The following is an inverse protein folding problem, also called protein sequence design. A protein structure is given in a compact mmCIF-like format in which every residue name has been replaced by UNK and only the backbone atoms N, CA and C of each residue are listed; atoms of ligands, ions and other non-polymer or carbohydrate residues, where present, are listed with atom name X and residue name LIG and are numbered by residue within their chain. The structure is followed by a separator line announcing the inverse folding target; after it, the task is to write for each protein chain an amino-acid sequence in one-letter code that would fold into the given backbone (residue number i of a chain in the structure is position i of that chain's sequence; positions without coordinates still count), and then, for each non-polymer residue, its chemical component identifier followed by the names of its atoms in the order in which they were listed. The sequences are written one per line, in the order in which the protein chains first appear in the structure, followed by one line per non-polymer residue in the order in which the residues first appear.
data_IF_585341721509
#
_entry.id   IF_585341721509
#
_cell.length_a   1.000
_cell.length_b   1.000
_cell.length_c   1.000
_cell.angle_alpha   90.00
_cell.angle_beta   90.00
_cell.angle_gamma   90.00
#
_symmetry.space_group_name_H-M   'P 1'
#
loop_
_entity.id
_entity.type
_entity.pdbx_description
1 polymer ?
#
# COMPACT_ATOMS: atom_id res chain seq x y z
N UNK A 1 54.84 45.58 13.05
CA UNK A 1 55.78 44.36 12.78
C UNK A 1 55.44 43.94 11.28
N UNK A 2 55.86 44.69 10.50
CA UNK A 2 57.72 44.28 10.14
C UNK A 2 58.24 42.93 9.35
N UNK A 3 57.98 42.83 7.98
CA UNK A 3 59.18 42.51 7.00
C UNK A 3 59.21 40.81 7.01
N UNK A 4 59.38 40.19 6.00
CA UNK A 4 59.62 40.06 5.01
C UNK A 4 59.46 39.17 3.75
N UNK A 5 59.88 38.97 2.54
CA UNK A 5 59.67 38.21 1.21
C UNK A 5 61.15 37.59 1.30
N UNK A 6 60.88 36.31 0.44
CA UNK A 6 62.20 35.79 -0.25
C UNK A 6 61.51 34.78 -1.14
N UNK A 7 61.86 35.00 -2.45
CA UNK A 7 61.82 33.99 -3.60
C UNK A 7 62.91 32.63 -3.46
N UNK A 8 62.45 32.19 -4.27
CA UNK A 8 64.09 31.32 -5.05
C UNK A 8 63.71 30.40 -5.76
N UNK A 9 64.35 30.35 -7.61
CA UNK A 9 63.90 29.13 -8.18
C UNK A 9 65.10 28.21 -8.70
N UNK A 10 64.90 27.38 -9.19
CA UNK A 10 65.64 26.41 -9.33
C UNK A 10 65.58 25.18 -10.12
N UNK A 11 65.93 25.61 -11.66
CA UNK A 11 65.44 24.31 -13.21
C UNK A 11 66.82 23.77 -12.95
N UNK A 12 66.95 22.41 -13.76
CA UNK A 12 67.75 21.82 -14.50
C UNK A 12 67.81 20.23 -14.43
N UNK A 13 67.40 19.56 -15.50
CA UNK A 13 67.91 19.42 -16.41
C UNK A 13 69.06 18.28 -16.08
N UNK A 14 69.15 17.07 -16.75
CA UNK A 14 69.59 16.05 -17.15
C UNK A 14 69.59 14.83 -18.22
N UNK A 15 69.40 15.39 -19.82
CA UNK A 15 68.96 14.41 -20.30
C UNK A 15 69.79 12.99 -20.46
N UNK A 16 69.51 11.38 -20.96
CA UNK A 16 70.14 10.96 -22.19
C UNK A 16 70.18 9.31 -21.90
N UNK A 17 69.83 8.88 -23.10
CA UNK A 17 69.10 7.69 -23.56
C UNK A 17 69.54 6.74 -23.50
N UNK A 18 69.33 5.14 -23.98
CA UNK A 18 69.70 4.17 -24.65
C UNK A 18 68.82 3.23 -25.42
N UNK A 19 68.47 3.06 -26.34
CA UNK A 19 67.42 2.19 -26.85
C UNK A 19 68.56 0.52 -27.85
N UNK A 20 67.63 -0.45 -28.28
CA UNK A 20 67.83 -1.76 -28.57
C UNK A 20 68.45 -2.63 -27.18
N UNK A 21 67.53 -3.90 -27.09
CA UNK A 21 67.56 -4.76 -28.43
C UNK A 21 67.10 -5.75 -28.08
N UNK A 22 66.10 -6.73 -29.16
CA UNK A 22 65.27 -7.89 -29.02
C UNK A 22 66.23 -9.23 -29.18
N UNK A 23 66.12 -9.91 -28.27
CA UNK A 23 66.23 -11.49 -28.33
C UNK A 23 65.62 -12.39 -27.10
N UNK A 24 65.02 -12.94 -27.50
CA UNK A 24 64.66 -14.17 -26.48
C UNK A 24 65.54 -15.11 -25.62
N UNK A 25 65.32 -15.38 -24.78
CA UNK A 25 65.25 -16.25 -24.03
C UNK A 25 64.54 -16.39 -22.81
N UNK A 26 63.64 -17.81 -22.89
CA UNK A 26 62.87 -18.18 -21.76
C UNK A 26 63.43 -18.42 -20.05
N UNK A 27 62.87 -18.22 -19.18
CA UNK A 27 63.02 -18.60 -17.97
C UNK A 27 61.41 -18.74 -17.06
N UNK A 28 60.76 -19.66 -17.30
CA UNK A 28 59.02 -20.17 -16.73
C UNK A 28 59.74 -19.53 -14.93
N UNK A 29 59.12 -18.70 -14.35
CA UNK A 29 58.97 -18.49 -12.90
C UNK A 29 57.29 -18.44 -12.99
N UNK A 30 56.77 -19.47 -12.43
CA UNK A 30 54.95 -19.53 -12.27
C UNK A 30 55.34 -19.01 -10.56
N UNK A 31 54.83 -18.00 -10.63
CA UNK A 31 54.20 -17.47 -9.04
C UNK A 31 53.01 -17.36 -9.73
N UNK A 32 52.19 -18.38 -9.09
CA UNK A 32 50.63 -18.06 -8.60
C UNK A 32 50.58 -17.60 -7.69
N UNK A 33 49.81 -16.41 -8.44
CA UNK A 33 49.27 -15.66 -6.74
C UNK A 33 47.81 -15.92 -6.90
N UNK A 34 47.26 -17.09 -5.92
CA UNK A 34 46.02 -17.37 -5.60
C UNK A 34 45.03 -16.22 -5.14
N UNK A 35 44.97 -15.14 -6.03
CA UNK A 35 44.13 -14.41 -5.49
C UNK A 35 42.70 -14.82 -5.52
N UNK A 36 42.04 -15.64 -3.72
CA UNK A 36 41.29 -15.73 -3.37
C UNK A 36 40.57 -14.57 -3.30
N UNK A 37 40.03 -14.37 -4.39
CA UNK A 37 38.72 -13.00 -4.79
C UNK A 37 37.61 -14.07 -3.93
N UNK A 38 37.41 -13.77 -2.73
CA UNK A 38 36.24 -13.57 -1.36
C UNK A 38 35.33 -13.37 -2.09
N UNK A 39 34.35 -13.94 -3.00
CA UNK A 39 33.29 -13.43 -3.27
C UNK A 39 32.75 -12.77 -1.59
N UNK A 40 31.99 -12.01 -1.60
CA UNK A 40 31.10 -11.60 -0.54
C UNK A 40 30.21 -11.50 -1.23
N UNK A 41 28.95 -12.73 -0.66
CA UNK A 41 27.90 -12.75 -0.99
C UNK A 41 27.33 -11.63 -0.19
N UNK A 42 27.35 -10.64 -0.93
CA UNK A 42 26.44 -9.28 -0.18
C UNK A 42 25.18 -10.62 0.46
N UNK A 43 24.78 -10.28 1.18
CA UNK A 43 23.88 -10.73 2.24
C UNK A 43 22.60 -9.58 1.53
N UNK A 44 22.07 -9.60 0.61
CA UNK A 44 21.27 -8.88 0.38
C UNK A 44 19.72 -8.72 1.22
N UNK A 45 19.92 -7.88 2.37
CA UNK A 45 18.76 -8.13 3.23
C UNK A 45 17.72 -8.06 2.20
N UNK A 46 16.66 -9.35 2.46
CA UNK A 46 15.66 -9.80 2.06
C UNK A 46 14.58 -8.22 2.13
N UNK A 47 14.20 -7.61 1.02
CA UNK A 47 13.13 -6.12 0.86
C UNK A 47 11.92 -7.30 1.45
N UNK A 48 11.47 -6.32 2.87
CA UNK A 48 10.12 -7.10 3.36
C UNK A 48 8.98 -6.20 2.49
N UNK A 49 9.05 -5.31 1.77
CA UNK A 49 7.86 -4.89 1.33
C UNK A 49 8.42 -3.93 0.20
N UNK A 50 7.21 -3.79 -0.76
CA UNK A 50 7.23 -2.81 -2.33
C UNK A 50 6.71 -1.88 -2.16
N UNK A 51 7.30 -0.59 -2.65
CA UNK A 51 6.67 0.85 -2.49
C UNK A 51 6.00 1.06 -4.11
N UNK A 52 4.33 1.82 -3.86
CA UNK A 52 3.97 2.04 -4.91
C UNK A 52 3.61 3.68 -4.83
N UNK A 53 3.75 4.52 -5.77
CA UNK A 53 3.04 5.99 -5.48
C UNK A 53 2.04 5.52 -6.36
N UNK A 54 0.68 6.09 -5.57
CA UNK A 54 -0.23 6.20 -6.04
C UNK A 54 -0.55 7.72 -6.78
N UNK A 55 -0.14 8.75 -6.41
CA UNK A 55 -0.87 10.12 -6.45
C UNK A 55 0.46 10.62 -5.85
N UNK A 56 1.28 11.81 -6.20
CA UNK A 56 2.03 13.25 -5.94
C UNK A 56 3.24 12.40 -5.85
N UNK A 57 4.31 13.16 -5.18
CA UNK A 57 5.31 13.20 -4.81
C UNK A 57 5.58 12.43 -3.13
N UNK A 58 6.46 11.32 -3.76
CA UNK A 58 6.85 10.53 -2.20
C UNK A 58 8.05 10.34 -2.09
N UNK A 59 8.74 10.48 -0.75
CA UNK A 59 10.05 10.35 -0.60
C UNK A 59 10.07 8.93 0.53
N UNK A 60 11.33 8.90 0.33
CA UNK A 60 12.18 7.50 1.35
C UNK A 60 13.17 8.18 2.45
N UNK A 61 13.21 7.81 3.45
CA UNK A 61 14.30 8.08 3.90
C UNK A 61 15.27 6.83 4.59
N UNK A 62 16.53 6.43 3.74
CA UNK A 62 16.83 5.15 4.16
C UNK A 62 17.09 5.27 5.76
N UNK A 63 17.29 4.06 6.37
CA UNK A 63 17.30 3.35 7.73
C UNK A 63 18.67 3.95 8.26
N UNK A 64 20.00 4.17 7.30
CA UNK A 64 20.97 4.93 7.72
C UNK A 64 20.82 6.21 7.95
N UNK A 65 19.70 6.49 7.61
CA UNK A 65 19.22 8.29 7.60
C UNK A 65 19.83 8.87 6.31
N UNK A 66 20.04 10.20 6.72
CA UNK A 66 20.72 11.32 5.15
C UNK A 66 19.20 11.93 4.79
N UNK A 67 19.24 12.32 3.39
CA UNK A 67 18.37 13.05 2.92
C UNK A 67 17.63 12.37 2.57
N UNK A 68 15.82 13.04 2.05
CA UNK A 68 14.83 12.34 1.41
C UNK A 68 15.43 12.21 -0.36
N UNK A 69 15.26 10.68 -0.58
CA UNK A 69 15.11 10.29 -2.10
C UNK A 69 13.74 10.20 -2.40
N UNK A 70 13.79 10.66 -3.97
CA UNK A 70 12.21 10.31 -4.35
C UNK A 70 11.97 9.01 -4.97
N UNK A 71 10.85 8.40 -4.49
CA UNK A 71 10.24 7.05 -4.90
C UNK A 71 9.51 6.85 -6.16
N UNK A 72 10.07 5.53 -7.05
CA UNK A 72 9.82 5.39 -7.78
C UNK A 72 8.37 3.96 -7.75
N UNK A 73 8.03 3.58 -8.93
CA UNK A 73 6.63 2.39 -8.40
C UNK A 73 7.73 0.85 -8.50
N UNK A 74 7.45 -0.15 -7.26
CA UNK A 74 7.88 -0.91 -7.44
C UNK A 74 9.10 -1.14 -6.76
N UNK A 75 9.72 0.26 -6.18
CA UNK A 75 10.42 0.50 -5.33
C UNK A 75 10.44 -0.64 -3.81
N UNK A 76 11.77 -1.26 -3.83
CA UNK A 76 11.46 -1.99 -2.33
C UNK A 76 12.11 -1.25 -1.44
N UNK A 77 11.42 -1.89 -0.39
CA UNK A 77 11.70 -0.92 1.03
C UNK A 77 11.88 -2.25 2.05
N UNK A 78 13.61 -1.18 2.70
CA UNK A 78 13.44 -1.81 4.16
C UNK A 78 13.18 -1.54 5.57
N UNK A 79 13.39 -2.88 6.43
CA UNK A 79 12.90 -2.63 7.61
C UNK A 79 14.17 -1.22 8.01
N UNK A 80 13.89 -0.21 8.68
CA UNK A 80 14.72 1.39 9.52
C UNK A 80 13.70 2.35 8.03
N UNK A 81 13.38 2.20 7.15
CA UNK A 81 13.02 3.21 6.14
C UNK A 81 11.76 3.67 6.18
N UNK A 82 12.25 5.23 5.89
CA UNK A 82 10.85 6.01 6.73
C UNK A 82 9.94 6.25 5.16
N UNK A 83 9.03 6.60 4.95
CA UNK A 83 8.29 6.58 3.74
C UNK A 83 7.20 7.99 4.06
N UNK A 84 7.36 9.23 3.44
CA UNK A 84 7.00 10.16 3.61
C UNK A 84 5.92 10.54 1.95
N UNK A 85 4.91 11.76 2.68
CA UNK A 85 4.09 11.94 1.15
C UNK A 85 3.60 13.31 1.73
N UNK A 86 3.59 14.10 0.63
CA UNK A 86 3.37 15.53 0.08
C UNK A 86 1.82 15.48 0.17
N UNK A 87 1.65 16.80 0.42
CA UNK A 87 -0.12 17.07 0.45
C UNK A 87 -0.94 16.67 -0.55
N UNK A 88 -0.64 16.19 -1.82
CA UNK A 88 -1.14 15.78 -2.54
C UNK A 88 -0.98 14.61 -3.37
N UNK A 89 -0.33 13.70 -2.28
CA UNK A 89 0.58 12.45 -2.21
C UNK A 89 0.07 11.21 -1.66
N UNK A 90 0.35 9.98 -2.16
CA UNK A 90 -0.23 9.03 -1.29
C UNK A 90 0.36 7.64 -2.09
N UNK A 91 0.97 7.11 -0.94
CA UNK A 91 1.70 5.86 -1.29
C UNK A 91 0.92 4.57 -0.74
N UNK A 92 1.18 3.35 -1.32
CA UNK A 92 0.84 1.78 -1.07
C UNK A 92 2.26 1.04 -0.68
N UNK A 93 2.19 0.91 0.18
CA UNK A 93 3.26 0.03 0.71
C UNK A 93 2.99 -1.92 0.93
N UNK A 94 3.00 -2.47 0.07
CA UNK A 94 2.53 -4.34 0.07
C UNK A 94 3.46 -4.94 0.56
N UNK A 95 3.16 -5.28 1.91
CA UNK A 95 4.58 -6.42 2.56
C UNK A 95 4.05 -7.86 1.79
N UNK A 96 5.36 -9.17 1.83
CA UNK A 96 5.59 -9.73 1.33
C UNK A 96 4.73 -11.04 2.06
N UNK A 97 3.41 -10.73 3.34
CA UNK A 97 2.64 -11.76 3.65
C UNK A 97 1.52 -10.80 2.92
N UNK A 98 1.40 -9.82 1.78
CA UNK A 98 0.25 -9.59 1.27
C UNK A 98 -0.79 -8.76 1.84
N UNK A 99 -0.22 -8.42 2.92
CA UNK A 99 -1.09 -6.96 3.65
C UNK A 99 -0.50 -6.00 2.91
N UNK A 100 -1.56 -4.90 2.80
CA UNK A 100 -1.06 -3.46 2.39
C UNK A 100 -1.17 -2.42 3.35
N UNK A 101 -0.61 -1.36 3.30
CA UNK A 101 -0.36 -0.15 4.04
C UNK A 101 -0.40 1.52 3.15
N UNK A 102 -1.96 1.64 2.75
CA UNK A 102 -1.88 2.96 2.21
C UNK A 102 -1.48 4.03 3.43
N UNK A 103 -0.59 5.15 2.61
CA UNK A 103 0.22 6.11 3.52
C UNK A 103 -0.60 7.24 3.04
N UNK A 104 -1.70 8.00 3.43
CA UNK A 104 -1.96 9.03 3.05
C UNK A 104 -1.07 10.87 3.04
N UNK A 105 -2.09 11.53 2.24
CA UNK A 105 -1.16 12.80 2.43
C UNK A 105 -0.64 13.14 3.48
N UNK A 106 0.08 14.11 3.08
CA UNK A 106 1.07 14.69 4.79
C UNK A 106 1.32 13.46 5.97
N UNK A 107 1.95 12.56 5.56
CA UNK A 107 1.89 11.43 6.44
C UNK A 107 3.73 11.10 6.64
N UNK A 108 4.02 10.81 7.43
CA UNK A 108 5.90 10.10 7.75
C UNK A 108 5.26 8.88 8.89
N UNK A 109 5.81 7.70 7.84
CA UNK A 109 6.06 6.19 8.50
C UNK A 109 7.17 5.82 8.58
N UNK A 110 7.58 5.20 9.72
CA UNK A 110 8.40 3.78 9.45
C UNK A 110 7.97 2.49 9.14
N UNK A 111 8.98 1.87 8.60
CA UNK A 111 8.56 0.56 8.90
C UNK A 111 9.48 -0.20 9.98
N UNK A 112 9.30 -0.65 10.73
CA UNK A 112 10.00 -1.04 12.16
C UNK A 112 10.21 -2.30 12.48
N UNK A 113 9.56 -3.00 11.87
CA UNK A 113 9.64 -4.31 11.46
C UNK A 113 8.73 -5.24 10.59
N UNK A 114 9.63 -6.23 9.58
CA UNK A 114 8.95 -7.11 9.05
C UNK A 114 9.44 -8.20 8.83
N UNK A 115 9.36 -9.46 10.00
CA UNK A 115 10.00 -10.27 10.08
C UNK A 115 8.56 -11.18 9.97
N UNK A 116 8.80 -11.81 7.95
CA UNK A 116 8.01 -12.40 7.50
C UNK A 116 8.44 -13.91 7.32
N UNK A 117 8.38 -14.83 7.86
CA UNK A 117 8.84 -16.21 7.78
C UNK A 117 7.69 -17.11 7.09
N UNK A 118 7.73 -18.23 6.79
CA UNK A 118 6.94 -19.23 6.15
C UNK A 118 5.55 -19.94 7.16
N UNK A 119 5.98 -19.47 8.00
CA UNK A 119 4.76 -20.06 9.28
C UNK A 119 4.40 -18.78 9.67
N UNK A 120 5.32 -17.90 10.30
CA UNK A 120 4.78 -16.26 11.26
C UNK A 120 5.50 -14.92 10.68
N UNK A 121 4.47 -14.41 10.65
CA UNK A 121 4.40 -13.15 9.95
C UNK A 121 3.92 -11.91 11.20
N UNK A 122 5.07 -10.76 11.43
CA UNK A 122 4.98 -9.82 12.50
C UNK A 122 5.41 -8.34 11.85
N UNK A 123 4.65 -7.36 11.00
CA UNK A 123 4.83 -6.48 10.86
C UNK A 123 4.43 -5.24 12.00
N UNK A 124 5.47 -3.96 12.19
CA UNK A 124 5.56 -3.23 13.29
C UNK A 124 5.53 -1.56 11.98
N UNK A 125 4.56 -0.99 11.92
CA UNK A 125 4.72 0.46 11.57
C UNK A 125 4.75 1.31 12.10
N UNK A 126 5.48 2.03 12.45
CA UNK A 126 5.63 3.46 13.18
C UNK A 126 4.73 4.60 12.63
N UNK A 127 4.03 5.12 12.91
CA UNK A 127 3.11 6.07 12.73
C UNK A 127 3.63 7.52 13.50
N UNK A 128 4.61 8.21 12.39
CA UNK A 128 5.21 9.42 13.27
C UNK A 128 3.99 11.10 13.46
N UNK A 129 3.93 11.33 12.17
CA UNK A 129 2.62 11.83 11.80
C UNK A 129 1.94 11.55 10.58
N UNK A 130 1.01 12.14 10.37
CA UNK A 130 -0.15 11.66 9.42
C UNK A 130 -1.47 10.59 9.46
N UNK A 131 -1.97 9.84 8.28
CA UNK A 131 -2.87 8.87 8.47
C UNK A 131 -2.36 7.88 7.79
N UNK A 132 -2.52 6.50 8.17
CA UNK A 132 -2.35 5.34 7.35
C UNK A 132 -3.61 4.29 7.46
N UNK A 133 -3.77 3.66 6.61
CA UNK A 133 -4.77 2.84 6.50
C UNK A 133 -4.41 0.99 5.63
N UNK A 134 -4.57 0.37 6.32
CA UNK A 134 -3.61 -1.14 6.87
C UNK A 134 -4.84 -2.24 6.35
N UNK A 135 -5.02 -2.47 5.00
CA UNK A 135 -5.83 -4.17 5.00
C UNK A 135 -4.77 -5.12 4.93
N UNK A 136 -5.24 -6.31 6.04
CA UNK A 136 -4.18 -7.31 6.86
C UNK A 136 -4.92 -8.20 6.37
N UNK A 137 -4.44 -9.13 5.44
CA UNK A 137 -4.40 -10.61 5.07
C UNK A 137 -4.94 -11.89 6.09
N UNK A 138 -6.00 -12.43 6.40
CA UNK A 138 -5.39 -13.48 7.43
C UNK A 138 -4.63 -14.52 7.86
N UNK A 139 -3.67 -13.78 8.97
CA UNK A 139 -2.69 -14.24 9.27
C UNK A 139 -3.48 -15.87 9.50
N UNK A 140 -2.11 -17.02 9.10
CA UNK A 140 -2.45 -18.35 9.57
C UNK A 140 -1.43 -18.33 11.17
N UNK A 141 -1.00 -18.20 11.38
CA UNK A 141 -0.35 -18.51 13.02
C UNK A 141 -0.92 -17.71 13.75
N UNK A 142 -1.54 -18.06 15.28
CA UNK A 142 -1.93 -16.45 16.15
C UNK A 142 -1.06 -16.14 17.02
N UNK A 143 0.21 -16.38 16.38
CA UNK A 143 1.71 -15.44 17.11
C UNK A 143 1.92 -14.73 15.54
N UNK A 144 1.61 -14.59 14.87
CA UNK A 144 1.48 -13.62 13.81
C UNK A 144 0.63 -12.08 14.03
N UNK A 145 1.20 -10.97 13.98
CA UNK A 145 1.24 -9.74 13.90
C UNK A 145 0.73 -8.59 13.01
N UNK A 146 -0.15 -7.67 12.99
CA UNK A 146 -0.07 -6.54 12.32
C UNK A 146 -0.19 -5.44 13.16
N UNK A 147 0.76 -4.29 12.94
CA UNK A 147 0.88 -3.67 14.23
C UNK A 147 0.85 -1.93 13.49
N UNK A 148 0.19 -0.92 14.11
CA UNK A 148 0.40 0.75 13.87
C UNK A 148 1.03 0.93 15.19
N UNK A 149 2.18 1.72 15.14
CA UNK A 149 2.85 2.09 16.54
C UNK A 149 2.67 3.53 16.60
N UNK A 150 2.32 4.59 17.28
CA UNK A 150 3.08 5.83 17.99
C UNK A 150 4.03 6.04 19.34
N UNK A 151 4.39 7.23 19.50
CA UNK A 151 4.91 7.51 21.24
C UNK A 151 3.97 6.84 21.88
N UNK A 152 2.47 6.70 22.00
CA UNK A 152 1.12 6.87 22.91
C UNK A 152 0.44 5.44 23.15
N UNK A 153 0.84 4.84 22.26
CA UNK A 153 -0.02 3.71 22.02
C UNK A 153 0.62 2.64 20.65
N UNK A 154 -0.02 1.02 20.84
CA UNK A 154 0.43 0.56 19.61
C UNK A 154 -1.22 0.08 19.40
N UNK A 155 -1.51 -0.25 18.40
CA UNK A 155 -3.11 -0.49 17.80
C UNK A 155 -2.76 -2.16 17.17
N UNK A 156 -3.12 -3.54 17.42
CA UNK A 156 -2.59 -4.56 17.22
C UNK A 156 -3.59 -5.27 16.65
N UNK A 157 -3.74 -6.01 15.43
CA UNK A 157 -4.50 -6.85 14.34
C UNK A 157 -3.88 -8.49 14.08
N UNK A 158 -4.66 -9.14 14.06
CA UNK A 158 -4.43 -10.60 13.11
C UNK A 158 -4.66 -10.28 12.02
N UNK A 159 -5.44 -10.09 11.46
CA UNK A 159 -6.95 -9.67 10.46
C UNK A 159 -8.02 -8.36 10.13
N UNK A 160 -8.14 -7.94 8.99
CA UNK A 160 -9.12 -7.28 8.49
C UNK A 160 -8.42 -5.75 8.02
N UNK A 161 -8.89 -4.61 8.48
CA UNK A 161 -8.68 -3.49 8.19
C UNK A 161 -8.93 -2.80 8.74
N UNK A 162 -7.71 -2.09 9.40
CA UNK A 162 -7.52 -0.84 10.37
C UNK A 162 -6.76 0.15 9.82
N UNK A 163 -6.69 1.18 10.96
CA UNK A 163 -5.91 2.94 10.27
C UNK A 163 -5.84 3.56 11.85
N UNK A 164 -4.69 4.23 12.10
CA UNK A 164 -4.53 5.12 12.65
C UNK A 164 -3.70 6.43 12.30
N UNK A 165 -4.23 7.33 12.96
CA UNK A 165 -3.99 9.17 13.26
C UNK A 165 -2.79 9.26 14.20
N UNK A 166 -1.61 10.01 13.47
CA UNK A 166 -0.92 10.78 14.67
C UNK A 166 -0.83 11.94 14.15
N UNK A 167 -1.73 13.06 15.29
CA UNK A 167 -1.63 14.21 14.80
C UNK A 167 -0.30 14.90 15.42
N UNK A 168 0.22 16.50 15.26
CA UNK A 168 1.43 16.72 16.01
C UNK A 168 1.39 16.97 17.27
N UNK A 169 0.56 16.74 17.83
CA UNK A 169 0.04 17.34 19.47
C UNK A 169 0.14 16.06 20.14
N UNK A 170 0.71 14.92 19.42
CA UNK A 170 0.98 13.60 19.92
C UNK A 170 -0.74 12.64 20.12
N UNK A 171 -2.16 13.38 19.97
CA UNK A 171 -2.56 12.75 19.83
C UNK A 171 -3.07 11.70 18.92
N UNK A 172 -3.15 10.80 19.01
CA UNK A 172 -3.12 9.08 18.56
C UNK A 172 -4.56 8.71 17.99
N UNK A 173 -4.98 8.53 16.97
CA UNK A 173 -6.28 7.61 17.18
C UNK A 173 -6.34 6.65 16.42
N UNK A 174 -6.84 5.61 16.50
CA UNK A 174 -6.63 4.09 15.85
C UNK A 174 -8.09 3.57 15.68
N UNK A 175 -8.70 3.22 14.53
CA UNK A 175 -9.62 2.34 14.00
C UNK A 175 -10.07 1.37 13.50
N UNK A 176 -11.16 1.00 13.56
CA UNK A 176 -11.33 -0.64 12.80
C UNK A 176 -12.32 -0.23 12.15
N UNK A 177 -12.71 -1.73 10.72
CA UNK A 177 -13.57 -1.44 9.89
C UNK A 177 -13.82 -2.64 9.72
N UNK A 178 -13.12 -4.00 10.19
CA UNK A 178 -13.23 -5.21 10.11
C UNK A 178 -11.43 -5.75 11.25
N UNK A 179 -12.07 -7.04 11.75
CA UNK A 179 -11.33 -7.82 12.53
C UNK A 179 -10.80 -6.96 13.81
N UNK A 180 -10.78 -7.64 14.82
CA UNK A 180 -11.00 -7.03 16.77
C UNK A 180 -9.37 -6.36 16.68
N UNK A 181 -9.47 -5.01 17.01
CA UNK A 181 -8.50 -4.37 17.11
C UNK A 181 -8.13 -3.76 18.55
N UNK A 182 -6.54 -4.41 18.82
CA UNK A 182 -6.25 -4.32 20.09
C UNK A 182 -5.10 -2.96 20.56
N UNK A 183 -6.04 -2.45 21.39
CA UNK A 183 -5.48 -0.91 21.74
C UNK A 183 -3.99 -1.24 22.83
N UNK A 184 -3.02 -1.11 22.82
CA UNK A 184 -2.22 -1.44 23.90
C UNK A 184 -1.24 -0.07 23.97
N UNK A 185 -0.99 0.25 25.65
CA UNK A 185 -0.31 0.99 26.19
C UNK A 185 1.33 1.28 25.96
N UNK A 186 2.06 1.58 25.78
CA UNK A 186 3.33 1.53 25.35
C UNK A 186 4.26 0.80 26.82
N UNK A 187 3.26 0.37 27.58
CA UNK A 187 3.75 -1.13 28.69
C UNK A 187 3.29 -2.14 27.75
N UNK A 188 2.76 -2.56 27.18
CA UNK A 188 2.21 -3.57 26.77
C UNK A 188 0.62 -4.08 27.07
N UNK A 189 0.79 -3.02 28.20
CA UNK A 189 -0.82 -3.54 28.65
C UNK A 189 -2.08 -3.39 27.94
N UNK A 190 -2.70 -4.15 27.52
CA UNK A 190 -4.13 -4.12 27.01
C UNK A 190 -4.93 -2.92 27.68
N UNK A 191 -5.38 -1.62 26.41
CA UNK A 191 -6.12 -0.77 26.88
C UNK A 191 -7.42 -0.57 26.59
N UNK A 192 -7.59 -1.42 25.55
CA UNK A 192 -8.95 -1.33 24.85
C UNK A 192 -9.23 -2.65 23.78
N UNK A 193 -9.88 -3.21 23.19
CA UNK A 193 -10.27 -4.42 22.07
C UNK A 193 -11.55 -3.01 21.41
N UNK A 194 -11.17 -2.62 20.23
CA UNK A 194 -12.19 -2.14 19.23
C UNK A 194 -12.19 -3.36 17.91
N UNK A 195 -14.17 -3.30 18.22
CA UNK A 195 -14.59 -4.06 17.16
C UNK A 195 -15.23 -3.20 15.67
N UNK A 196 -15.28 -4.00 14.75
CA UNK A 196 -15.13 -3.30 13.46
C UNK A 196 -16.85 -1.58 13.55
N UNK A 197 -16.12 -0.83 13.11
CA UNK A 197 -16.64 0.48 13.16
C UNK A 197 -16.74 1.04 14.25
N UNK A 198 -15.87 0.88 14.81
CA UNK A 198 -15.17 1.65 16.46
C UNK A 198 -13.44 2.25 15.99
N UNK A 199 -13.89 3.25 17.18
CA UNK A 199 -12.18 4.15 17.06
C UNK A 199 -11.72 4.23 18.37
N UNK A 200 -10.83 4.74 18.73
CA UNK A 200 -10.47 5.15 19.71
C UNK A 200 -9.09 6.60 19.84
N UNK A 201 -9.65 7.99 20.32
CA UNK A 201 -8.47 8.94 20.80
C UNK A 201 -7.91 8.35 21.91
N UNK A 202 -6.57 8.28 21.57
CA UNK A 202 -5.56 7.86 23.10
C UNK A 202 -4.77 8.93 23.05
N UNK A 203 -4.96 9.32 24.29
CA UNK A 203 -4.19 10.51 25.40
C UNK A 203 -3.64 9.60 26.55
N UNK A 204 -2.24 9.88 26.51
CA UNK A 204 -1.74 9.49 28.14
C UNK A 204 -2.20 9.93 29.45
N UNK A 205 -2.53 8.55 30.08
CA UNK A 205 -2.95 8.58 31.05
C UNK A 205 -4.35 9.15 31.37
N UNK A 206 -5.19 8.95 30.38
CA UNK A 206 -6.80 9.13 30.38
C UNK A 206 -7.26 7.82 29.87
N UNK A 207 -8.28 7.11 30.54
CA UNK A 207 -8.91 6.16 30.56
C UNK A 207 -10.03 5.83 29.06
N UNK A 208 -10.26 4.45 28.86
CA UNK A 208 -10.32 4.06 27.44
C UNK A 208 -11.54 4.28 27.34
N UNK A 209 -12.00 5.08 25.57
CA UNK A 209 -13.06 5.35 25.49
C UNK A 209 -13.64 5.04 24.28
N UNK A 210 -13.77 4.10 23.71
CA UNK A 210 -14.34 3.43 22.17
C UNK A 210 -15.70 4.50 21.76
N UNK A 211 -15.33 4.73 21.07
CA UNK A 211 -16.87 5.57 19.95
C UNK A 211 -16.66 4.85 18.40
N UNK A 212 -18.01 5.20 18.08
CA UNK A 212 -18.48 5.14 16.40
C UNK A 212 -17.33 5.71 15.62
N UNK A 213 -17.12 5.20 14.65
CA UNK A 213 -15.87 5.58 13.50
C UNK A 213 -16.29 5.57 12.30
N UNK A 214 -16.97 6.68 11.49
CA UNK A 214 -16.94 6.89 10.16
C UNK A 214 -15.92 8.23 9.33
N UNK A 215 -15.67 7.44 8.69
CA UNK A 215 -14.26 8.25 7.89
C UNK A 215 -14.69 9.43 7.10
N UNK A 216 -16.54 8.85 6.79
CA UNK A 216 -17.19 10.52 6.06
C UNK A 216 -18.36 9.86 6.30
N UNK A 217 -19.17 10.72 6.84
CA UNK A 217 -20.62 10.99 6.97
C UNK A 217 -21.61 10.33 5.84
N UNK A 218 -20.28 10.22 4.41
CA UNK A 218 -21.33 9.57 3.48
C UNK A 218 -20.88 8.48 2.65
N UNK A 219 -21.36 7.18 2.12
CA UNK A 219 -20.75 6.64 1.41
C UNK A 219 -21.82 5.94 0.45
N UNK A 220 -21.05 5.62 -0.98
CA UNK A 220 -21.91 4.72 -1.41
C UNK A 220 -21.47 3.33 -1.22
N UNK A 221 -22.50 2.45 -1.56
CA UNK A 221 -22.19 1.06 -1.28
C UNK A 221 -23.10 0.12 -2.46
N UNK A 222 -22.47 -0.77 -2.50
CA UNK A 222 -22.24 -1.56 -3.80
C UNK A 222 -21.98 -3.70 -3.42
N UNK A 223 -23.26 -3.95 -3.37
CA UNK A 223 -23.85 -5.16 -3.13
C UNK A 223 -24.10 -5.71 -4.13
N UNK A 224 -23.03 -7.36 -4.66
CA UNK A 224 -23.26 -7.85 -5.61
C UNK A 224 -23.09 -10.02 -5.40
N UNK A 225 -23.84 -10.74 -5.89
CA UNK A 225 -23.33 -12.47 -5.70
C UNK A 225 -22.02 -11.96 -5.93
N UNK A 226 -21.48 -13.34 -5.66
CA UNK A 226 -20.22 -13.97 -5.26
C UNK A 226 -19.30 -14.16 -7.32
N UNK A 227 -20.91 -14.29 -8.00
CA UNK A 227 -19.97 -14.74 -9.05
C UNK A 227 -20.05 -13.21 -9.99
N UNK A 228 -19.90 -12.35 -9.56
CA UNK A 228 -19.58 -11.03 -9.83
C UNK A 228 -19.13 -10.02 -9.08
N UNK A 229 -17.40 -9.37 -9.75
CA UNK A 229 -16.42 -8.63 -8.90
C UNK A 229 -17.14 -7.38 -8.92
N UNK A 230 -17.34 -6.51 -8.18
CA UNK A 230 -17.38 -5.09 -8.36
C UNK A 230 -16.41 -4.52 -8.03
N UNK A 231 -15.67 -3.75 -8.31
CA UNK A 231 -14.31 -2.59 -8.32
C UNK A 231 -14.89 -1.35 -8.60
N UNK A 232 -15.02 -0.35 -7.60
CA UNK A 232 -14.80 1.34 -7.20
C UNK A 232 -13.93 2.03 -7.76
N UNK A 233 -13.94 2.70 -8.97
CA UNK A 233 -12.60 3.67 -8.78
C UNK A 233 -13.14 5.23 -8.48
N UNK A 234 -12.17 5.21 -7.71
CA UNK A 234 -12.28 6.67 -7.19
C UNK A 234 -12.48 7.87 -8.54
N UNK A 235 -12.53 9.28 -8.59
CA UNK A 235 -12.93 10.40 -9.35
C UNK A 235 -11.22 10.60 -9.92
N UNK A 236 -10.69 10.39 -9.24
CA UNK A 236 -9.14 10.47 -9.47
C UNK A 236 -8.32 9.66 -10.18
N UNK A 237 -9.49 7.95 -10.34
CA UNK A 237 -9.16 6.96 -11.25
C UNK A 237 -7.49 6.41 -10.96
N UNK A 238 -6.85 6.74 -9.87
CA UNK A 238 -5.31 6.40 -9.07
C UNK A 238 -5.60 5.48 -8.13
N UNK A 239 -6.84 5.35 -7.40
CA UNK A 239 -7.56 4.92 -6.25
C UNK A 239 -8.57 3.41 -6.61
N UNK A 240 -8.52 2.32 -5.77
CA UNK A 240 -10.12 1.82 -5.75
C UNK A 240 -10.23 0.96 -4.40
N UNK A 241 -11.34 0.48 -4.79
CA UNK A 241 -11.78 -0.80 -3.24
C UNK A 241 -12.80 -1.81 -4.23
N UNK A 242 -12.38 -2.93 -3.52
CA UNK A 242 -13.52 -4.09 -4.44
C UNK A 242 -12.15 -5.30 -4.95
N UNK A 243 -12.98 -5.75 -5.66
CA UNK A 243 -12.34 -6.86 -5.91
C UNK A 243 -11.63 -7.76 -7.28
N UNK A 244 -10.35 -7.56 -7.27
CA UNK A 244 -9.89 -7.54 -8.15
C UNK A 244 -9.72 -8.86 -9.04
N UNK A 245 -10.18 -10.23 -8.62
CA UNK A 245 -9.91 -11.44 -8.38
C UNK A 245 -11.30 -11.61 -7.21
N UNK A 246 -11.45 -13.30 -7.44
CA UNK A 246 -12.01 -14.09 -6.19
C UNK A 246 -11.60 -13.71 -4.84
N UNK A 247 -10.65 -14.24 -4.74
CA UNK A 247 -9.80 -14.23 -3.25
C UNK A 247 -9.19 -12.94 -3.26
N UNK A 248 -8.69 -11.61 -3.92
CA UNK A 248 -7.97 -10.81 -3.69
C UNK A 248 -8.69 -9.10 -4.04
N UNK A 249 -9.34 -9.01 -2.50
CA UNK A 249 -9.92 -7.55 -2.08
C UNK A 249 -8.04 -6.58 -2.56
N UNK A 250 -9.06 -5.34 -2.96
CA UNK A 250 -8.49 -4.36 -2.53
C UNK A 250 -8.76 -3.29 -2.26
N UNK A 251 -8.12 -2.25 -1.04
CA UNK A 251 -8.53 -1.19 0.07
C UNK A 251 -7.89 -0.07 -0.21
N UNK A 252 -7.67 0.91 -1.06
CA UNK A 252 -6.75 1.81 -1.53
C UNK A 252 -7.33 3.59 -1.10
N UNK A 253 -8.71 3.11 -0.57
CA UNK A 253 -9.23 4.51 -0.60
C UNK A 253 -9.90 4.55 1.18
N UNK A 254 -9.12 5.50 1.48
CA UNK A 254 -9.36 5.55 3.19
C UNK A 254 -10.79 5.31 3.54
N UNK A 255 -10.51 4.88 4.48
CA UNK A 255 -12.23 4.33 4.88
C UNK A 255 -13.16 3.83 3.87
N UNK A 256 -12.48 3.35 2.79
CA UNK A 256 -13.36 1.78 2.35
C UNK A 256 -13.66 1.18 2.92
N UNK A 257 -14.82 -0.63 2.51
CA UNK A 257 -14.83 -1.69 3.09
C UNK A 257 -14.91 -2.23 1.44
N UNK A 258 -14.06 -3.22 1.73
CA UNK A 258 -14.51 -4.01 0.29
C UNK A 258 -14.37 -6.02 1.51
N UNK A 259 -15.26 -6.62 1.34
CA UNK A 259 -15.23 -7.93 2.17
C UNK A 259 -16.60 -8.55 1.61
N UNK A 260 -17.00 -9.74 2.10
CA UNK A 260 -17.97 -10.22 2.20
C UNK A 260 -19.30 -10.01 3.53
N UNK A 261 -20.86 -9.77 3.04
CA UNK A 261 -21.82 -9.61 4.08
C UNK A 261 -21.97 -10.90 4.99
N UNK A 262 -22.63 -10.97 5.66
CA UNK A 262 -23.13 -12.38 6.74
C UNK A 262 -24.03 -13.11 5.73
N UNK A 263 -24.36 -12.85 4.20
CA UNK A 263 -25.23 -13.72 3.08
C UNK A 263 -24.34 -14.10 1.79
N UNK A 264 -22.89 -13.60 2.36
CA UNK A 264 -22.02 -13.96 1.57
C UNK A 264 -22.12 -13.28 0.27
N UNK A 265 -22.63 -12.40 0.08
CA UNK A 265 -22.77 -11.03 -1.16
C UNK A 265 -21.09 -10.39 -0.91
N UNK A 266 -20.80 -9.70 -1.85
CA UNK A 266 -19.34 -9.37 -2.09
C UNK A 266 -19.92 -7.79 -1.76
N UNK A 267 -18.93 -6.90 -0.69
CA UNK A 267 -19.81 -5.62 -0.67
C UNK A 267 -18.45 -5.27 -0.97
N UNK A 268 -18.71 -3.37 -1.63
CA UNK A 268 -17.72 -2.60 -1.48
C UNK A 268 -18.47 -1.16 -0.83
N UNK A 269 -18.01 -0.52 -0.29
CA UNK A 269 -18.52 0.80 0.49
C UNK A 269 -16.86 1.79 0.09
N UNK A 270 -17.30 2.92 -0.54
CA UNK A 270 -16.59 3.78 -0.56
C UNK A 270 -16.77 5.12 0.29
N UNK A 271 -16.40 6.45 0.37
CA UNK A 271 -16.46 7.61 0.71
C UNK A 271 -17.28 8.44 -0.13
N UNK A 272 -18.42 8.56 -0.14
CA UNK A 272 -18.72 9.32 -1.26
C UNK A 272 -19.50 11.31 -0.48
N UNK A 273 -18.57 11.61 0.20
CA UNK A 273 -18.93 13.05 0.11
C UNK A 273 -18.40 14.17 -0.92
N UNK A 274 -18.01 13.08 -2.01
CA UNK A 274 -17.47 13.91 -3.45
C UNK A 274 -18.03 13.75 -4.11
N UNK A 275 -18.03 15.06 -5.18
CA UNK A 275 -19.32 14.82 -6.39
C UNK A 275 -19.48 13.41 -7.31
N UNK A 276 -18.08 13.19 -7.20
CA UNK A 276 -18.01 11.75 -8.42
C UNK A 276 -17.42 12.92 -9.47
N UNK A 277 -17.73 12.12 -10.94
CA UNK A 277 -18.49 10.90 -11.15
C UNK A 277 -17.19 9.85 -10.64
N UNK A 278 -17.78 8.82 -9.63
CA UNK A 278 -16.97 6.96 -9.77
C UNK A 278 -17.40 6.28 -10.57
N UNK A 279 -16.30 5.81 -10.85
CA UNK A 279 -16.33 4.81 -12.06
C UNK A 279 -16.65 2.95 -11.30
N UNK A 280 -18.07 2.65 -11.29
CA UNK A 280 -17.93 1.32 -11.06
C UNK A 280 -17.78 0.20 -12.19
N UNK A 281 -17.24 -0.67 -12.02
CA UNK A 281 -16.37 -1.60 -12.83
C UNK A 281 -17.27 -2.95 -12.70
N UNK A 282 -17.87 -3.79 -13.09
CA UNK A 282 -18.37 -5.13 -12.91
C UNK A 282 -17.56 -6.13 -13.49
N UNK A 283 -17.04 -7.19 -13.07
CA UNK A 283 -16.90 -8.66 -14.13
C UNK A 283 -17.26 -9.61 -13.52
N UNK A 284 -17.63 -10.22 -14.45
CA UNK A 284 -18.32 -12.07 -14.44
C UNK A 284 -16.93 -12.72 -13.93
N UNK A 285 -17.64 -13.53 -12.80
CA UNK A 285 -16.62 -14.63 -12.60
C UNK A 285 -17.38 -16.39 -13.29
N UNK A 286 -18.41 -16.05 -13.79
CA UNK A 286 -19.18 -17.21 -14.51
C UNK A 286 -20.14 -16.66 -15.86
N UNK A 287 -20.41 -17.40 -16.43
CA UNK A 287 -21.50 -16.85 -17.48
C UNK A 287 -22.96 -17.17 -16.82
N UNK A 288 -23.81 -15.65 -17.10
CA UNK A 288 -25.25 -16.11 -16.11
C UNK A 288 -25.34 -14.33 -15.70
N UNK A 289 -26.56 -15.00 -14.97
CA UNK A 289 -27.67 -13.53 -15.14
C UNK A 289 -27.16 -12.79 -13.46
N UNK A 290 -27.33 -11.71 -13.17
CA UNK A 290 -26.77 -10.61 -12.10
C UNK A 290 -28.18 -10.10 -11.93
N UNK A 291 -27.96 -9.61 -10.11
CA UNK A 291 -28.53 -8.76 -9.87
C UNK A 291 -27.85 -7.75 -8.72
N UNK A 292 -27.45 -6.64 -8.48
CA UNK A 292 -26.59 -5.92 -8.26
C UNK A 292 -28.07 -5.39 -7.20
N UNK A 293 -27.35 -4.48 -6.17
CA UNK A 293 -27.97 -3.77 -5.41
C UNK A 293 -27.07 -2.58 -5.36
N UNK A 294 -27.09 -0.93 -5.49
CA UNK A 294 -26.25 0.18 -5.52
C UNK A 294 -26.72 0.79 -4.56
N UNK A 295 -26.45 1.60 -3.74
CA UNK A 295 -26.93 2.18 -2.75
C UNK A 295 -26.01 3.93 -1.67
N UNK A 296 -26.84 4.44 -1.38
CA UNK A 296 -26.04 5.77 -0.94
C UNK A 296 -26.18 5.47 0.46
N UNK A 297 -25.37 6.00 1.76
CA UNK A 297 -25.96 5.64 2.91
C UNK A 297 -24.89 7.12 3.90
N UNK A 298 -25.81 7.52 4.23
CA UNK A 298 -25.68 8.25 5.52
C UNK A 298 -25.78 8.19 6.77
N UNK A 299 -24.37 8.20 7.73
CA UNK A 299 -23.83 8.13 8.83
C UNK A 299 -24.37 6.63 8.73
N UNK A 300 -23.67 5.85 7.96
CA UNK A 300 -24.39 4.27 8.49
C UNK A 300 -25.62 3.48 7.55
N UNK A 301 -26.32 5.35 7.53
CA UNK A 301 -28.27 4.55 7.37
C UNK A 301 -28.40 4.61 5.87
N UNK A 302 -28.73 3.91 4.91
CA UNK A 302 -29.08 3.79 3.96
C UNK A 302 -30.61 5.15 3.85
N UNK A 303 -29.86 5.78 2.63
CA UNK A 303 -31.26 7.17 2.26
C UNK A 303 -31.68 6.64 0.73
N UNK A 304 -30.93 6.23 0.34
CA UNK A 304 -31.05 5.77 -1.33
C UNK A 304 -30.87 4.50 -1.76
N UNK A 305 -31.54 3.43 -2.76
CA UNK A 305 -31.08 2.00 -3.08
C UNK A 305 -31.67 2.01 -4.46
N UNK A 306 -31.26 1.39 -5.32
CA UNK A 306 -31.73 0.94 -6.47
C UNK A 306 -31.15 -0.40 -6.90
N UNK A 307 -31.90 -1.05 -7.65
CA UNK A 307 -31.43 -2.78 -7.92
C UNK A 307 -31.30 -2.48 -9.66
N UNK A 308 -29.88 -3.01 -10.29
CA UNK A 308 -29.61 -2.98 -11.14
C UNK A 308 -29.11 -4.74 -11.96
N UNK A 309 -29.91 -5.40 -12.93
CA UNK A 309 -29.65 -6.24 -13.66
C UNK A 309 -29.49 -6.37 -14.93
N UNK A 310 -29.19 -7.79 -15.04
CA UNK A 310 -28.29 -8.05 -16.35
C UNK A 310 -27.76 -9.65 -16.20
N UNK A 311 -27.19 -9.46 -17.95
CA UNK A 311 -26.23 -10.94 -18.13
C UNK A 311 -24.99 -10.80 -18.00
N UNK A 312 -23.85 -11.13 -17.61
CA UNK A 312 -22.51 -11.42 -17.50
C UNK A 312 -21.39 -12.58 -18.05
N UNK A 313 -20.88 -12.08 -18.69
CA UNK A 313 -20.02 -13.80 -19.41
C UNK A 313 -18.93 -13.30 -18.48
N UNK A 314 -18.39 -14.28 -18.18
CA UNK A 314 -17.31 -14.97 -17.53
C UNK A 314 -15.55 -14.13 -18.16
N UNK A 315 -15.16 -13.05 -16.88
CA UNK A 315 -13.77 -12.42 -17.75
C UNK A 315 -14.65 -10.97 -18.33
N UNK A 316 -16.06 -10.82 -18.30
CA UNK A 316 -16.34 -9.79 -19.46
C UNK A 316 -16.82 -8.56 -18.19
N UNK A 317 -16.17 -7.35 -18.84
CA UNK A 317 -16.54 -5.80 -17.99
C UNK A 317 -17.76 -5.41 -18.48
N UNK A 318 -18.67 -4.73 -17.31
CA UNK A 318 -19.12 -3.63 -17.44
C UNK A 318 -18.89 -2.33 -16.79
N UNK A 319 -19.10 -1.12 -17.37
CA UNK A 319 -18.59 0.19 -16.47
C UNK A 319 -20.06 0.69 -16.33
N UNK A 320 -19.98 1.84 -15.27
CA UNK A 320 -21.60 2.37 -14.96
C UNK A 320 -20.30 3.73 -14.17
N UNK A 321 -21.30 5.19 -14.54
CA UNK A 321 -20.74 6.57 -13.51
C UNK A 321 -22.19 6.20 -12.44
N UNK A 322 -21.43 6.60 -11.73
CA UNK A 322 -21.64 7.03 -10.00
C UNK A 322 -21.30 8.27 -9.56
N UNK A 323 -22.87 8.89 -9.73
CA UNK A 323 -22.71 10.48 -9.22
C UNK A 323 -23.50 10.41 -7.73
N UNK A 324 -23.00 10.87 -6.36
CA UNK A 324 -23.39 11.19 -5.42
C UNK A 324 -24.18 12.58 -5.92
N UNK A 325 -25.42 12.53 -5.57
CA UNK A 325 -26.52 13.69 -5.03
C UNK A 325 -26.04 14.17 -3.89
N UNK A 326 -25.70 14.90 -3.45
CA UNK A 326 -25.10 15.92 -2.46
C UNK A 326 -26.01 16.98 -1.76
N UNK A 327 -26.77 16.88 -0.74
CA UNK A 327 -27.21 17.60 -0.29
C UNK A 327 -26.40 19.01 0.49
N UNK A 328 -26.85 20.28 -0.35
CA UNK A 328 -26.58 22.18 0.06
C UNK A 328 -24.85 21.59 -0.39
N UNK A 329 -24.31 23.26 0.09
CA UNK A 329 -22.94 23.40 0.02
C UNK A 329 -22.07 23.00 0.56
N UNK A 330 -21.63 22.06 0.92
CA UNK A 330 -20.48 22.09 2.26
C UNK A 330 -18.99 21.77 1.22
N UNK A 331 -18.27 22.85 1.85
CA UNK A 331 -17.30 22.31 1.34
C UNK A 331 -15.98 21.08 1.60
N UNK A 332 -16.57 20.26 3.02
CA UNK A 332 -15.79 19.59 3.38
C UNK A 332 -16.80 18.21 2.86
N UNK A 333 -16.02 17.49 2.58
CA UNK A 333 -16.22 15.93 1.96
C UNK A 333 -16.68 15.19 3.49
N UNK A 334 -15.96 15.16 4.18
CA UNK A 334 -16.08 14.66 5.35
C UNK A 334 -17.51 14.34 6.21
N UNK A 335 -17.78 15.97 5.75
CA UNK A 335 -19.48 16.32 6.62
C UNK A 335 -20.80 16.12 5.75
N UNK A 336 -19.86 16.06 4.32
CA UNK A 336 -21.60 16.02 3.51
C UNK A 336 -22.50 15.16 3.53
N UNK A 337 -23.64 15.32 3.45
CA UNK A 337 -24.54 14.67 3.56
C UNK A 337 -25.28 14.34 1.79
N UNK A 338 -25.41 12.83 1.50
CA UNK A 338 -25.53 12.19 0.40
C UNK A 338 -27.52 11.86 0.85
N UNK A 339 -28.16 12.41 -0.80
CA UNK A 339 -29.21 12.17 -0.52
C UNK A 339 -29.80 11.15 -1.27
N UNK A 340 -28.86 10.82 -2.65
CA UNK A 340 -28.92 9.69 -3.06
C UNK A 340 -27.72 9.36 -4.35
N UNK A 341 -28.21 8.84 -5.70
CA UNK A 341 -26.88 8.36 -6.46
C UNK A 341 -27.19 8.21 -7.70
N UNK A 342 -27.06 8.94 -8.55
CA UNK A 342 -27.51 8.65 -10.40
C UNK A 342 -26.76 8.00 -10.84
N UNK A 343 -26.94 6.65 -11.09
CA UNK A 343 -26.48 5.82 -12.20
C UNK A 343 -26.28 6.04 -13.48
N UNK A 344 -24.82 6.20 -13.78
CA UNK A 344 -24.94 6.25 -15.54
C UNK A 344 -25.42 4.18 -16.24
N UNK A 345 -25.57 4.47 -17.46
CA UNK A 345 -25.79 3.17 -17.80
C UNK A 345 -24.84 2.11 -18.16
N UNK A 346 -24.92 0.67 -17.67
CA UNK A 346 -23.90 -0.01 -17.50
C UNK A 346 -23.47 -0.46 -19.39
N UNK A 347 -22.55 0.06 -19.64
CA UNK A 347 -21.61 -0.38 -20.76
C UNK A 347 -20.77 -1.09 -20.90
N UNK A 348 -20.76 -2.31 -21.53
CA UNK A 348 -19.07 -2.89 -21.76
C UNK A 348 -17.61 -2.16 -22.52
N UNK A 349 -16.61 -2.72 -21.15
CA UNK A 349 -15.85 -1.82 -21.06
C UNK A 349 -13.84 -2.60 -21.19
N UNK A 350 -13.11 -2.19 -21.64
CA UNK A 350 -11.87 -2.75 -21.70
C UNK A 350 -10.95 -2.19 -20.58
N UNK A 351 -11.38 -1.50 -19.99
CA UNK A 351 -10.90 -0.44 -19.02
C UNK A 351 -9.95 -1.71 -18.22
N UNK A 352 -8.67 -0.91 -18.07
CA UNK A 352 -7.07 -1.64 -17.03
C UNK A 352 -7.44 -1.11 -15.94
N UNK A 353 -7.44 -1.81 -14.80
CA UNK A 353 -7.43 -1.58 -13.18
C UNK A 353 -6.16 -1.04 -12.85
N UNK A 354 -6.10 -0.08 -11.84
CA UNK A 354 -4.51 0.80 -11.51
C UNK A 354 -3.86 -0.20 -11.05
N UNK A 355 -2.61 0.01 -10.78
CA UNK A 355 -1.86 -1.12 -9.53
C UNK A 355 -2.13 -2.68 -10.24
N UNK A 356 -2.79 -2.82 -10.99
CA UNK A 356 -2.23 -4.29 -11.23
C UNK A 356 -0.39 -4.31 -12.17
N UNK A 357 -0.14 -4.18 -11.28
CA UNK A 357 1.79 -4.79 -11.58
C UNK A 357 1.39 -6.27 -12.00
N UNK A 358 1.84 -6.43 -13.49
CA UNK A 358 1.61 -7.46 -14.19
C UNK A 358 2.82 -8.32 -13.73
N UNK A 359 3.15 -9.09 -13.04
CA UNK A 359 3.92 -9.67 -12.35
C UNK A 359 4.37 -10.41 -14.00
N UNK A 360 4.92 -10.53 -14.25
CA UNK A 360 5.50 -10.92 -16.08
C UNK A 360 5.27 -12.40 -15.73
N UNK A 361 4.73 -13.23 -16.53
CA UNK A 361 4.61 -14.37 -16.40
C UNK A 361 6.44 -14.95 -16.97
N UNK A 362 6.92 -15.50 -15.79
CA UNK A 362 7.98 -16.11 -16.03
C UNK A 362 7.72 -17.09 -17.90
N UNK A 363 8.45 -16.92 -18.83
CA UNK A 363 8.36 -17.39 -20.13
C UNK A 363 8.68 -19.20 -20.14
N UNK A 364 9.13 -19.31 -19.16
CA UNK A 364 10.08 -20.72 -18.75
C UNK A 364 9.09 -21.98 -18.46
N UNK A 365 7.95 -21.81 -19.86
CA UNK A 365 7.91 -23.61 -20.20
C UNK A 365 7.36 -23.79 -21.44
N UNK A 366 9.05 -23.86 -21.94
CA UNK A 366 9.41 -24.74 -23.00
C UNK A 366 8.52 -25.54 -22.96
N UNK A 367 7.48 -26.27 -23.84
CA UNK A 367 6.88 -27.56 -24.09
C UNK A 367 8.24 -28.75 -24.94
N UNK A 368 8.16 -30.00 -24.10
CA UNK A 368 8.74 -30.60 -24.14
C UNK A 368 8.74 -31.76 -25.73
N UNK A 369 9.58 -31.90 -26.11
CA UNK A 369 9.65 -32.64 -27.66
C UNK A 369 9.17 -33.82 -27.73
N UNK A 370 7.93 -34.02 -28.31
CA UNK A 370 7.59 -34.89 -28.85
C UNK A 370 8.17 -36.27 -29.38
N UNK A 371 7.97 -36.75 -28.40
CA UNK A 371 8.74 -38.24 -29.01
C UNK A 371 8.26 -38.68 -29.79
N UNK A 372 9.13 -38.77 -30.93
CA UNK A 372 8.72 -39.47 -32.63
C UNK A 372 8.83 -41.32 -31.51
N UNK A 373 8.08 -42.01 -31.40
CA UNK A 373 8.49 -43.62 -31.60
C UNK A 373 8.32 -44.14 -33.29
N UNK A 374 9.07 -44.97 -33.90
CA UNK A 374 9.75 -45.66 -34.80
C UNK A 374 8.64 -47.05 -35.22
#
# INVERSE_FOLDING_TARGET
MAVAASRWAGSGFLRCPFHVSWRTLAAIIVCTWSLAISGQVFGGESAPAILGVLAGEVTIIPPEGGDAKPVSNGMTVAVGTRVQTGKKSTALVTFLDGSTLTVQPESDVAIKQADIGKTRARVTVGVNVGTVWARIVKLVDPESSFSLQSNTATATVHDGLIGSRQEPDNTFTCWTRAGDLWVLEPTGRVRAILKPGQMETVKAGAPANPQAFFSNHSALRIETPVSVLPVILMPDRARMAGFTDPDTDVNQVFGSYTGLDGEGHRVVEVPAGVPGPFTLILQGEQDGPFLIRIGALYKGVPVDQHQVSGTLQRGARLAAQLTPQLEGMTNDAKTAKVSGVMIGPLESTNMQLPGKVRVSENPSTHPAPAAHRP
#
